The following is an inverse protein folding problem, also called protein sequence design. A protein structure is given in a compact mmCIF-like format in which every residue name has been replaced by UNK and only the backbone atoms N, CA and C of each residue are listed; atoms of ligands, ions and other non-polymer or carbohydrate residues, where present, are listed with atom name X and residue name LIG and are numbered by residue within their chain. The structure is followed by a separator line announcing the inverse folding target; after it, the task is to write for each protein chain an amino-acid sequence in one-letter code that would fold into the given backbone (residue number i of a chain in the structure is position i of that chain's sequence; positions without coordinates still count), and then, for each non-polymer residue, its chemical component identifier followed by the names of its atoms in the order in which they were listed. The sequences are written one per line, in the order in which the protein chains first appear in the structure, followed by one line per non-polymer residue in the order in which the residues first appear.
data_IF_037906657294
#
_entry.id   IF_037906657294
#
_cell.length_a   1.000
_cell.length_b   1.000
_cell.length_c   1.000
_cell.angle_alpha   90.00
_cell.angle_beta   90.00
_cell.angle_gamma   90.00
#
_symmetry.space_group_name_H-M   'P 1'
#
loop_
_entity.id
_entity.type
_entity.pdbx_description
1 polymer ?
#
# COMPACT_ATOMS: atom_id res chain seq x y z
N UNK A 1 -56.96 34.56 31.88
CA UNK A 1 -58.02 33.92 31.71
C UNK A 1 -57.30 33.45 30.25
N UNK A 2 -57.81 32.06 30.11
CA UNK A 2 -57.77 30.59 29.27
C UNK A 2 -56.68 31.00 28.03
N UNK A 3 -56.04 29.40 28.36
CA UNK A 3 -55.88 28.14 28.45
C UNK A 3 -55.36 27.22 28.45
N UNK A 4 -54.68 26.31 29.00
CA UNK A 4 -54.22 25.19 28.79
C UNK A 4 -54.40 24.44 27.30
N UNK A 5 -53.60 23.19 27.03
CA UNK A 5 -52.15 23.08 27.16
C UNK A 5 -51.94 21.80 25.77
N UNK A 6 -51.15 21.34 25.33
CA UNK A 6 -51.12 19.76 25.07
C UNK A 6 -49.99 19.43 24.43
N UNK A 7 -49.27 18.01 24.65
CA UNK A 7 -48.37 17.34 25.29
C UNK A 7 -47.52 16.61 23.54
N UNK A 8 -46.65 16.11 24.01
CA UNK A 8 -45.94 15.07 22.83
C UNK A 8 -45.17 15.08 21.58
N UNK A 9 -44.02 15.25 21.63
CA UNK A 9 -42.89 13.88 20.94
C UNK A 9 -42.95 13.93 19.05
N UNK A 10 -41.91 14.24 18.51
CA UNK A 10 -42.05 13.20 17.59
C UNK A 10 -41.89 13.81 16.27
N UNK A 11 -40.68 13.21 15.21
CA UNK A 11 -40.23 12.77 14.37
C UNK A 11 -39.04 14.40 13.55
N UNK A 12 -38.06 14.54 12.82
CA UNK A 12 -37.94 14.94 12.20
C UNK A 12 -38.22 14.52 10.66
N UNK A 13 -38.03 15.55 9.48
CA UNK A 13 -37.32 14.29 8.52
C UNK A 13 -36.19 15.67 7.62
N UNK A 14 -35.09 15.19 7.72
CA UNK A 14 -34.78 15.20 6.18
C UNK A 14 -35.28 16.10 5.21
N UNK A 15 -34.17 17.03 5.00
CA UNK A 15 -33.75 17.64 3.14
C UNK A 15 -33.05 18.70 3.19
N UNK A 16 -31.56 19.01 3.10
CA UNK A 16 -31.22 20.22 2.64
C UNK A 16 -29.88 19.50 2.41
N UNK A 17 -30.04 19.52 1.06
CA UNK A 17 -28.42 19.28 -0.09
C UNK A 17 -29.16 18.91 -1.75
N UNK A 18 -29.67 19.82 -2.04
CA UNK A 18 -29.96 19.47 -3.70
C UNK A 18 -29.59 20.92 -4.65
N UNK A 19 -28.90 21.90 -3.62
CA UNK A 19 -28.90 23.14 -4.51
C UNK A 19 -27.00 23.53 -4.89
N UNK A 20 -25.94 22.67 -4.53
CA UNK A 20 -24.44 23.06 -4.97
C UNK A 20 -24.28 22.27 -5.69
N UNK A 21 -25.01 21.33 -6.67
CA UNK A 21 -24.08 20.83 -7.09
C UNK A 21 -24.54 21.27 -8.91
N UNK A 22 -25.56 21.99 -9.38
CA UNK A 22 -25.87 22.74 -10.38
C UNK A 22 -24.97 23.80 -11.00
N UNK A 23 -24.03 24.09 -10.36
CA UNK A 23 -22.95 25.29 -10.62
C UNK A 23 -21.85 24.77 -11.28
N UNK A 24 -21.54 23.46 -11.19
CA UNK A 24 -20.28 23.08 -11.50
C UNK A 24 -20.58 22.32 -13.07
N UNK A 25 -21.39 22.58 -13.51
CA UNK A 25 -21.39 21.63 -14.99
C UNK A 25 -21.48 22.61 -16.50
N UNK A 26 -21.62 23.55 -15.63
CA UNK A 26 -22.23 24.47 -16.98
C UNK A 26 -20.87 25.35 -17.68
N UNK A 27 -19.84 24.78 -16.99
CA UNK A 27 -18.06 25.71 -17.69
C UNK A 27 -18.26 25.06 -18.20
N UNK A 28 -18.90 23.56 -19.19
CA UNK A 28 -18.14 22.83 -19.81
C UNK A 28 -18.86 22.87 -21.38
N UNK A 29 -19.58 24.16 -21.76
CA UNK A 29 -20.03 24.15 -23.27
C UNK A 29 -19.91 25.69 -23.92
N UNK A 30 -18.76 25.76 -24.27
CA UNK A 30 -19.14 26.45 -25.74
C UNK A 30 -17.96 27.00 -26.28
N UNK A 31 -16.74 26.45 -27.18
CA UNK A 31 -16.11 27.43 -28.46
C UNK A 31 -15.91 26.12 -29.29
N UNK A 32 -16.81 26.38 -29.73
CA UNK A 32 -16.18 25.28 -31.31
C UNK A 32 -16.00 26.69 -31.82
N UNK A 33 -14.95 27.09 -32.61
CA UNK A 33 -13.79 27.45 -33.66
C UNK A 33 -13.03 26.93 -33.97
N UNK A 34 -13.24 25.73 -35.40
CA UNK A 34 -12.85 25.22 -36.49
C UNK A 34 -11.78 25.60 -36.96
N UNK A 35 -10.09 25.85 -35.80
CA UNK A 35 -9.37 25.48 -36.48
C UNK A 35 -8.62 24.37 -36.36
N UNK A 36 -8.94 23.78 -38.24
CA UNK A 36 -8.08 22.34 -37.27
C UNK A 36 -6.90 21.99 -37.31
N UNK A 37 -6.30 22.55 -36.10
CA UNK A 37 -4.66 22.26 -36.01
C UNK A 37 -4.68 21.02 -35.76
N UNK A 38 -3.24 20.47 -36.93
CA UNK A 38 -2.65 19.59 -37.38
C UNK A 38 -1.77 19.13 -36.37
N UNK A 39 -2.01 18.91 -34.95
CA UNK A 39 -1.17 19.50 -33.37
C UNK A 39 -1.33 18.08 -32.92
N UNK A 40 -0.08 17.17 -32.52
CA UNK A 40 -0.06 16.31 -31.52
C UNK A 40 1.17 16.43 -30.26
N UNK A 41 1.05 15.23 -29.34
CA UNK A 41 1.90 14.95 -28.41
C UNK A 41 2.77 14.26 -29.16
N UNK A 42 3.85 13.98 -28.76
CA UNK A 42 5.11 13.08 -29.33
C UNK A 42 5.81 12.59 -28.23
N UNK A 43 5.28 12.81 -27.18
CA UNK A 43 5.95 12.55 -25.58
C UNK A 43 5.93 10.82 -25.93
N UNK A 44 6.40 10.17 -25.88
CA UNK A 44 6.54 8.49 -25.30
C UNK A 44 7.56 8.17 -24.58
N UNK A 45 8.32 8.64 -23.93
CA UNK A 45 8.96 8.38 -22.64
C UNK A 45 8.68 9.32 -21.76
N UNK A 46 8.17 8.87 -20.81
CA UNK A 46 7.26 9.55 -19.85
C UNK A 46 7.79 8.94 -17.98
N UNK A 47 8.92 9.25 -18.15
CA UNK A 47 9.30 8.67 -16.64
C UNK A 47 8.66 9.51 -15.15
N UNK A 48 8.37 8.11 -14.28
CA UNK A 48 7.56 8.40 -13.52
C UNK A 48 8.35 9.80 -12.14
N UNK A 49 7.59 10.22 -11.55
CA UNK A 49 8.16 11.57 -10.24
C UNK A 49 9.13 10.67 -9.50
N UNK A 50 8.42 9.86 -8.84
CA UNK A 50 9.06 9.39 -7.65
C UNK A 50 10.20 8.32 -8.07
N UNK A 51 10.37 8.16 -9.51
CA UNK A 51 11.25 6.86 -9.84
C UNK A 51 10.37 5.77 -10.08
N UNK A 52 11.21 4.72 -11.01
CA UNK A 52 10.43 3.76 -11.61
C UNK A 52 10.98 2.12 -11.06
N UNK A 53 10.93 1.59 -11.45
CA UNK A 53 11.43 0.00 -11.50
C UNK A 53 12.66 -0.04 -12.94
N UNK A 54 11.64 0.03 -13.88
CA UNK A 54 12.85 0.32 -15.05
C UNK A 54 12.68 2.27 -15.20
N UNK A 55 12.61 2.81 -16.63
CA UNK A 55 12.94 4.11 -16.93
C UNK A 55 11.40 4.72 -16.49
N UNK A 56 10.50 4.51 -17.45
CA UNK A 56 9.13 4.22 -17.51
C UNK A 56 8.38 3.90 -16.79
N UNK A 57 8.27 2.77 -16.51
CA UNK A 57 8.05 1.41 -15.71
C UNK A 57 7.65 2.25 -14.22
N UNK A 58 6.80 2.69 -13.20
CA UNK A 58 6.91 3.31 -12.30
C UNK A 58 6.81 2.07 -10.96
N UNK A 59 7.42 2.35 -10.01
CA UNK A 59 7.97 1.25 -8.56
C UNK A 59 6.03 0.91 -8.26
N UNK A 60 5.80 -0.05 -7.89
CA UNK A 60 4.25 -0.55 -7.22
C UNK A 60 4.41 0.51 -5.57
N UNK A 61 5.69 -0.13 -5.42
CA UNK A 61 5.92 0.84 -3.78
C UNK A 61 5.81 2.27 -3.78
N UNK A 62 5.24 2.75 -3.03
CA UNK A 62 5.30 4.22 -2.34
C UNK A 62 6.18 4.81 -1.45
N UNK A 63 6.87 6.38 -1.45
CA UNK A 63 7.52 6.70 -0.25
C UNK A 63 7.05 6.10 1.23
N UNK A 64 7.67 6.37 2.04
CA UNK A 64 7.06 6.92 3.32
C UNK A 64 6.20 8.14 3.31
N UNK A 65 5.54 8.17 4.39
CA UNK A 65 4.74 9.42 5.21
C UNK A 65 5.65 9.84 5.25
N UNK A 66 5.19 11.21 4.34
CA UNK A 66 6.37 12.56 4.45
C UNK A 66 7.73 12.31 3.59
N UNK A 67 8.08 11.38 3.25
CA UNK A 67 9.14 11.20 2.82
C UNK A 67 8.89 11.48 0.93
N UNK A 68 10.02 12.25 0.46
CA UNK A 68 10.10 12.98 -0.82
C UNK A 68 11.00 12.56 -1.50
N UNK A 69 10.66 12.78 -2.65
CA UNK A 69 11.95 12.28 -4.05
C UNK A 69 11.52 13.43 -4.63
N UNK A 70 13.05 14.15 -4.77
CA UNK A 70 13.19 15.17 -6.17
C UNK A 70 13.83 14.74 -7.18
N UNK A 71 14.20 15.38 -8.15
CA UNK A 71 14.39 14.60 -9.17
C UNK A 71 14.62 16.09 -10.43
N UNK A 72 15.77 16.02 -11.48
CA UNK A 72 16.01 16.13 -12.84
C UNK A 72 16.56 15.41 -13.75
N UNK A 73 15.59 15.50 -14.98
CA UNK A 73 16.06 14.66 -16.28
C UNK A 73 16.28 15.59 -17.15
N UNK A 74 16.97 14.33 -17.81
CA UNK A 74 16.45 15.36 -19.53
C UNK A 74 16.70 14.03 -20.32
N UNK A 75 15.76 14.12 -21.13
CA UNK A 75 16.14 13.00 -22.89
C UNK A 75 16.30 13.97 -24.31
N UNK A 76 16.87 13.11 -25.20
CA UNK A 76 16.82 13.90 -26.05
C UNK A 76 16.58 12.78 -27.21
N UNK A 77 15.43 13.32 -28.33
CA UNK A 77 14.71 12.67 -29.52
C UNK A 77 15.51 12.52 -30.69
N UNK A 78 16.20 11.90 -31.68
CA UNK A 78 16.27 11.82 -32.53
C UNK A 78 15.23 11.62 -33.77
N UNK A 79 14.63 12.59 -34.19
CA UNK A 79 13.67 12.29 -35.78
C UNK A 79 12.66 11.59 -34.58
N UNK A 80 11.66 12.35 -33.75
CA UNK A 80 11.09 12.00 -32.75
C UNK A 80 9.59 11.48 -33.69
N UNK A 81 9.04 11.58 -35.11
CA UNK A 81 8.32 12.43 -36.04
C UNK A 81 8.75 12.27 -37.27
N UNK A 82 8.30 11.48 -38.46
CA UNK A 82 8.68 11.65 -39.64
C UNK A 82 7.60 11.31 -40.38
N UNK A 83 7.56 11.60 -41.32
CA UNK A 83 6.60 10.89 -42.51
C UNK A 83 7.02 10.92 -44.05
N UNK A 84 6.44 10.13 -44.69
CA UNK A 84 6.56 9.05 -46.10
C UNK A 84 5.96 10.65 -47.06
N UNK A 85 6.85 11.20 -47.57
CA UNK A 85 7.11 12.35 -48.35
C UNK A 85 6.78 11.21 -50.26
N UNK A 86 5.86 12.03 -50.95
CA UNK A 86 6.00 11.70 -52.25
C UNK A 86 5.32 12.33 -53.30
N UNK A 87 6.10 12.85 -54.69
CA UNK A 87 5.64 13.02 -55.81
C UNK A 87 6.87 13.26 -56.90
N UNK A 88 7.10 12.38 -58.01
CA UNK A 88 7.90 12.85 -59.11
C UNK A 88 7.22 12.53 -60.48
N UNK A 89 7.01 13.48 -61.49
CA UNK A 89 6.42 13.34 -62.30
C UNK A 89 4.71 12.93 -62.32
N UNK A 90 4.02 13.08 -61.37
CA UNK A 90 2.73 12.29 -61.11
C UNK A 90 2.89 10.91 -60.60
N UNK A 91 3.94 10.62 -60.16
CA UNK A 91 5.06 9.20 -59.82
C UNK A 91 4.92 9.44 -58.30
N UNK A 92 4.46 8.95 -57.53
CA UNK A 92 4.77 8.53 -56.18
C UNK A 92 6.53 8.42 -55.73
N UNK A 93 7.32 8.76 -55.44
CA UNK A 93 8.69 8.55 -54.80
C UNK A 93 8.43 8.37 -53.54
N UNK A 94 9.04 7.21 -52.61
CA UNK A 94 8.30 7.18 -50.99
C UNK A 94 9.88 7.94 -50.54
N UNK A 95 10.29 8.85 -50.10
CA UNK A 95 11.26 9.37 -49.61
C UNK A 95 10.70 10.13 -47.67
N UNK A 96 11.48 9.41 -46.69
CA UNK A 96 11.29 9.82 -45.64
C UNK A 96 11.54 10.91 -44.95
N UNK A 97 11.03 12.09 -44.28
CA UNK A 97 11.21 13.05 -44.06
C UNK A 97 10.75 13.65 -42.60
N UNK A 98 12.15 14.05 -41.95
CA UNK A 98 11.64 14.41 -40.52
C UNK A 98 10.62 15.93 -40.39
N UNK A 99 9.38 15.58 -39.40
CA UNK A 99 8.89 17.06 -39.15
C UNK A 99 8.86 17.47 -38.28
N UNK A 100 9.27 16.35 -37.22
CA UNK A 100 10.38 16.61 -35.92
C UNK A 100 11.56 16.07 -35.99
N UNK A 101 12.73 17.33 -36.50
CA UNK A 101 14.10 16.50 -36.25
C UNK A 101 14.69 16.59 -35.35
N UNK A 102 14.66 16.81 -34.06
CA UNK A 102 14.91 17.32 -32.57
C UNK A 102 13.81 17.63 -31.56
N UNK A 103 13.75 16.80 -30.47
CA UNK A 103 13.04 16.95 -29.36
C UNK A 103 14.00 16.48 -28.16
N UNK A 104 14.31 17.74 -27.37
CA UNK A 104 14.71 18.14 -26.29
C UNK A 104 13.82 18.42 -24.89
N UNK A 105 13.84 17.65 -23.86
CA UNK A 105 13.70 18.11 -22.65
C UNK A 105 14.23 17.82 -21.52
N UNK A 106 14.13 18.73 -20.34
CA UNK A 106 14.83 18.93 -19.46
C UNK A 106 13.25 18.78 -18.54
N UNK A 107 13.00 18.07 -17.07
CA UNK A 107 12.14 17.62 -16.43
C UNK A 107 12.31 18.06 -14.98
N UNK A 108 11.74 18.51 -14.19
CA UNK A 108 11.90 18.90 -13.15
C UNK A 108 11.04 17.64 -12.35
N UNK A 109 11.53 16.46 -11.45
CA UNK A 109 10.42 15.85 -10.81
C UNK A 109 10.07 16.28 -9.38
N UNK A 110 9.31 16.37 -8.57
CA UNK A 110 8.81 15.69 -7.12
C UNK A 110 7.90 15.27 -7.04
N UNK A 111 8.01 13.93 -6.21
CA UNK A 111 7.16 13.09 -5.09
C UNK A 111 7.07 12.69 -3.79
N UNK A 112 5.58 12.86 -3.38
CA UNK A 112 5.47 12.62 -1.96
C UNK A 112 4.58 11.37 -1.69
N UNK A 113 5.32 10.79 -0.32
CA UNK A 113 4.70 9.68 0.32
C UNK A 113 3.67 9.88 0.93
N UNK A 114 3.06 9.60 1.25
CA UNK A 114 1.35 9.66 2.26
C UNK A 114 1.22 8.16 3.15
N UNK A 115 1.30 8.41 4.01
CA UNK A 115 0.75 7.41 5.46
C UNK A 115 0.81 6.11 4.71
N UNK A 116 1.87 6.03 3.42
CA UNK A 116 2.22 4.33 2.91
C UNK A 116 1.05 3.78 2.00
N UNK A 117 0.45 4.43 1.79
CA UNK A 117 -1.00 4.42 0.92
C UNK A 117 -1.18 4.96 -0.52
N UNK A 118 -0.55 5.69 -0.20
CA UNK A 118 -0.81 6.93 -1.52
C UNK A 118 0.78 7.55 -1.96
N UNK A 119 1.18 7.95 -3.03
CA UNK A 119 2.28 8.59 -3.36
C UNK A 119 1.31 9.66 -4.58
N UNK A 120 1.83 11.07 -4.34
CA UNK A 120 1.84 12.00 -5.29
C UNK A 120 2.73 12.44 -5.86
N UNK A 121 2.84 12.90 -6.63
CA UNK A 121 3.97 13.10 -7.86
C UNK A 121 3.45 14.40 -8.96
N UNK A 122 4.28 15.31 -9.30
CA UNK A 122 4.60 16.48 -10.29
C UNK A 122 5.65 16.24 -10.91
N UNK A 123 5.37 16.17 -12.55
CA UNK A 123 6.70 16.48 -13.34
C UNK A 123 6.20 18.20 -14.09
N UNK A 124 7.25 18.89 -13.85
CA UNK A 124 7.55 19.59 -14.89
C UNK A 124 8.58 19.76 -16.03
N UNK A 125 7.57 19.61 -17.08
CA UNK A 125 9.08 19.39 -18.71
C UNK A 125 9.21 20.99 -19.08
N UNK A 126 10.26 21.22 -19.63
CA UNK A 126 10.62 22.23 -20.60
C UNK A 126 11.52 21.24 -21.98
N UNK A 127 10.46 21.88 -22.95
CA UNK A 127 11.13 21.41 -24.21
C UNK A 127 11.64 22.29 -24.96
N UNK A 128 12.67 21.68 -26.27
CA UNK A 128 12.71 22.43 -27.45
C UNK A 128 13.26 21.58 -28.12
N UNK A 129 12.16 22.39 -29.04
CA UNK A 129 11.66 21.32 -30.46
C UNK A 129 12.52 22.03 -32.11
N UNK A 130 13.06 21.20 -32.43
CA UNK A 130 13.10 21.75 -34.07
C UNK A 130 12.58 21.19 -34.92
N UNK A 131 11.17 21.93 -35.42
CA UNK A 131 10.13 21.18 -36.22
C UNK A 131 10.42 22.03 -37.65
N UNK A 132 10.00 21.08 -38.50
CA UNK A 132 9.88 21.58 -40.17
C UNK A 132 8.82 23.10 -39.85
N UNK A 133 9.70 24.14 -40.43
CA UNK A 133 8.55 25.19 -41.06
C UNK A 133 7.09 24.98 -41.86
N UNK A 134 6.43 25.35 -41.47
CA UNK A 134 4.87 25.29 -42.04
C UNK A 134 4.51 23.60 -41.76
N UNK A 135 5.21 22.64 -40.88
CA UNK A 135 4.60 21.79 -40.39
C UNK A 135 3.37 21.70 -39.12
N UNK A 136 3.55 22.58 -38.60
CA UNK A 136 2.54 23.33 -37.64
C UNK A 136 1.33 23.54 -38.44
N UNK A 137 0.86 23.65 -39.31
CA UNK A 137 -0.01 24.20 -40.14
C UNK A 137 -0.20 22.83 -41.08
N UNK A 138 0.97 21.87 -42.12
CA UNK A 138 0.56 20.91 -42.91
C UNK A 138 1.58 20.25 -42.27
N UNK A 139 1.46 19.07 -41.36
CA UNK A 139 2.48 18.44 -41.22
C UNK A 139 2.76 16.74 -42.18
N UNK A 140 1.65 17.06 -43.64
CA UNK A 140 1.66 16.10 -44.64
C UNK A 140 2.28 16.67 -45.89
N UNK A 141 2.97 17.92 -45.46
CA UNK A 141 3.81 18.20 -46.76
C UNK A 141 4.72 17.86 -47.39
N UNK A 142 4.65 18.07 -48.81
CA UNK A 142 5.23 16.68 -49.33
C UNK A 142 7.31 17.13 -49.52
N UNK A 143 7.21 18.40 -49.37
CA UNK A 143 8.95 19.15 -49.22
C UNK A 143 9.09 19.88 -47.52
N UNK A 144 9.68 19.49 -47.17
CA UNK A 144 9.98 20.86 -46.03
C UNK A 144 11.57 21.45 -46.29
N UNK A 145 11.63 22.61 -46.34
CA UNK A 145 12.43 23.66 -47.23
C UNK A 145 13.74 24.13 -45.59
N UNK A 146 12.68 24.19 -44.66
CA UNK A 146 13.87 24.63 -43.37
C UNK A 146 13.08 24.11 -42.13
N UNK A 147 13.67 23.95 -40.99
CA UNK A 147 13.22 24.12 -39.66
C UNK A 147 13.80 25.19 -38.64
N UNK A 148 12.47 25.37 -37.82
CA UNK A 148 12.91 26.16 -36.79
C UNK A 148 12.96 25.41 -35.75
N UNK A 149 14.45 26.20 -34.29
CA UNK A 149 13.79 25.61 -33.12
C UNK A 149 13.25 26.40 -32.17
N UNK A 150 11.82 25.85 -31.53
CA UNK A 150 11.59 26.65 -30.55
C UNK A 150 11.30 26.17 -29.15
N UNK A 151 11.47 26.88 -28.20
CA UNK A 151 11.47 26.37 -26.69
C UNK A 151 10.41 26.66 -25.76
N UNK A 152 9.90 25.68 -25.39
CA UNK A 152 8.60 26.19 -24.46
C UNK A 152 8.64 25.12 -22.86
N UNK A 153 7.35 25.27 -22.85
CA UNK A 153 6.82 25.06 -21.22
C UNK A 153 6.33 23.30 -22.42
N UNK A 154 6.38 21.94 -22.13
CA UNK A 154 5.58 21.02 -21.97
C UNK A 154 4.26 20.93 -20.95
N UNK A 155 3.39 20.16 -21.19
CA UNK A 155 2.08 19.48 -20.42
C UNK A 155 2.98 19.77 -18.82
N UNK A 156 2.18 20.18 -17.97
CA UNK A 156 2.59 19.83 -16.33
C UNK A 156 1.75 18.06 -16.55
N UNK A 157 3.04 17.79 -15.65
CA UNK A 157 2.07 16.13 -15.31
C UNK A 157 1.67 16.03 -13.60
N UNK A 158 0.69 15.81 -13.19
CA UNK A 158 0.33 15.39 -11.79
C UNK A 158 -0.01 13.74 -11.92
N UNK A 159 0.53 12.98 -11.06
CA UNK A 159 0.29 11.41 -10.62
C UNK A 159 -0.15 11.46 -9.43
N UNK A 160 -1.16 10.43 -9.08
CA UNK A 160 -1.03 9.57 -7.77
C UNK A 160 -1.10 8.04 -7.94
N UNK A 161 -0.33 7.36 -7.10
CA UNK A 161 -0.34 5.89 -6.85
C UNK A 161 -0.62 5.86 -6.37
N UNK A 162 -1.06 4.28 -5.83
CA UNK A 162 -1.85 3.22 -5.02
C UNK A 162 -1.39 2.10 -4.82
N UNK A 163 -0.61 1.70 -3.78
CA UNK A 163 -0.64 0.15 -4.07
C UNK A 163 -1.32 -0.66 -3.74
N UNK A 164 -1.44 -1.40 -4.11
CA UNK A 164 -2.79 -2.41 -4.43
C UNK A 164 -2.30 -3.87 -3.84
N UNK A 165 -1.22 -4.39 -3.95
CA UNK A 165 -0.37 -6.13 -3.15
C UNK A 165 1.28 -5.44 -3.09
N UNK A 166 1.75 -5.75 -2.08
CA UNK A 166 2.85 -5.97 -1.91
C UNK A 166 3.70 -6.84 -1.48
N UNK A 167 4.94 -7.43 -1.30
CA UNK A 167 5.67 -8.28 -1.16
C UNK A 167 6.30 -8.63 -2.61
N UNK A 168 7.22 -10.04 -2.84
CA UNK A 168 7.51 -10.12 -3.96
C UNK A 168 7.15 -10.18 -5.46
N UNK A 169 5.43 -10.18 -5.67
CA UNK A 169 4.63 -9.81 -6.60
C UNK A 169 4.02 -8.48 -6.14
N UNK A 170 4.17 -7.61 -6.07
CA UNK A 170 3.83 -6.13 -5.81
C UNK A 170 2.80 -5.23 -7.23
N UNK A 171 1.81 -5.01 -7.29
CA UNK A 171 0.64 -4.41 -8.04
C UNK A 171 0.55 -2.76 -7.45
N UNK A 172 0.44 -2.07 -8.23
CA UNK A 172 -0.49 -0.30 -7.81
C UNK A 172 -1.09 -0.19 -9.11
N UNK A 173 -2.02 0.67 -8.70
CA UNK A 173 -3.05 1.47 -9.34
C UNK A 173 -2.29 2.79 -9.23
N UNK A 174 -2.21 3.50 -10.52
CA UNK A 174 -2.12 4.46 -11.34
C UNK A 174 -2.61 5.43 -11.78
N UNK A 175 -2.69 6.93 -11.49
CA UNK A 175 -3.43 8.05 -12.43
C UNK A 175 -2.05 8.91 -12.81
N UNK A 176 -1.94 9.35 -14.29
CA UNK A 176 -1.09 10.43 -14.16
C UNK A 176 -2.38 11.32 -15.24
N UNK A 177 -2.57 12.52 -14.81
CA UNK A 177 -2.39 13.67 -15.32
C UNK A 177 -1.88 14.19 -16.00
N UNK A 178 -1.78 14.98 -17.84
CA UNK A 178 -1.24 15.99 -18.05
C UNK A 178 -2.04 16.89 -18.52
N UNK A 179 -1.48 18.41 -17.99
CA UNK A 179 -2.61 19.50 -17.87
C UNK A 179 -1.81 19.99 -19.11
N UNK A 180 -3.00 20.74 -19.99
CA UNK A 180 -2.71 21.57 -21.12
C UNK A 180 -2.43 23.37 -20.54
N UNK A 181 -1.11 23.40 -20.11
CA UNK A 181 0.01 24.19 -19.86
C UNK A 181 1.53 24.13 -20.63
N UNK A 182 1.65 23.40 -21.63
CA UNK A 182 2.39 23.32 -22.37
C UNK A 182 1.96 24.04 -24.16
N UNK A 183 2.72 24.21 -24.85
CA UNK A 183 3.58 25.10 -26.11
C UNK A 183 3.05 23.82 -27.20
N UNK A 184 1.48 23.88 -27.07
CA UNK A 184 0.89 23.12 -28.42
C UNK A 184 0.84 23.46 -29.64
N UNK A 185 1.63 24.87 -29.69
CA UNK A 185 1.84 25.53 -31.32
C UNK A 185 2.97 25.00 -31.53
N UNK A 186 4.05 24.49 -30.71
CA UNK A 186 5.45 23.72 -31.17
C UNK A 186 5.98 22.23 -30.98
N UNK A 187 4.64 21.43 -31.14
CA UNK A 187 4.17 19.79 -30.14
C UNK A 187 5.06 19.90 -28.73
N UNK A 188 5.07 20.78 -27.92
CA UNK A 188 5.27 20.94 -26.40
C UNK A 188 3.84 20.56 -25.70
N UNK A 189 3.45 19.74 -25.99
CA UNK A 189 1.40 19.18 -25.50
C UNK A 189 0.23 19.73 -25.69
N UNK A 190 -0.51 19.64 -25.03
CA UNK A 190 -1.78 19.47 -25.96
C UNK A 190 -2.33 20.97 -25.38
N UNK A 191 -3.81 21.16 -26.00
CA UNK A 191 -4.78 22.23 -25.53
C UNK A 191 -5.95 21.74 -24.21
N UNK A 192 -6.15 20.06 -24.07
CA UNK A 192 -6.43 19.46 -23.13
C UNK A 192 -5.90 18.75 -22.24
N UNK A 193 -6.78 17.74 -21.63
CA UNK A 193 -6.54 17.41 -20.84
C UNK A 193 -6.36 15.46 -20.94
N UNK A 194 -4.87 15.07 -20.41
CA UNK A 194 -4.76 13.41 -20.77
C UNK A 194 -4.85 13.18 -20.08
N UNK A 195 -5.65 11.81 -19.34
CA UNK A 195 -5.93 11.05 -18.22
C UNK A 195 -4.87 10.00 -18.50
N UNK A 196 -4.76 8.96 -17.85
CA UNK A 196 -3.91 7.81 -17.71
C UNK A 196 -3.56 7.02 -16.51
N UNK A 197 -4.94 6.27 -16.09
CA UNK A 197 -5.33 5.37 -15.30
C UNK A 197 -4.31 3.75 -15.73
N UNK A 198 -3.29 3.81 -15.44
CA UNK A 198 -2.58 2.28 -15.35
C UNK A 198 -2.40 1.50 -14.20
N UNK A 199 -2.26 0.41 -14.66
CA UNK A 199 -1.69 -0.97 -13.15
C UNK A 199 -0.22 -1.17 -13.94
N UNK A 200 0.40 -1.06 -12.55
CA UNK A 200 2.03 -0.98 -12.45
C UNK A 200 2.48 -2.55 -12.15
N UNK A 201 2.69 -3.47 -12.62
CA UNK A 201 3.62 -4.18 -11.51
C UNK A 201 4.91 -4.68 -11.40
N UNK A 202 5.61 -5.01 -10.60
CA UNK A 202 6.70 -5.66 -10.20
C UNK A 202 6.85 -7.28 -9.80
N UNK A 203 7.77 -7.91 -9.83
CA UNK A 203 7.64 -9.25 -9.78
C UNK A 203 9.43 -9.90 -9.43
N UNK A 204 9.69 -10.05 -8.68
CA UNK A 204 11.21 -10.03 -7.94
C UNK A 204 11.07 -11.79 -7.92
N UNK A 205 11.55 -12.73 -9.04
CA UNK A 205 12.08 -14.22 -8.53
C UNK A 205 13.26 -14.52 -8.66
N UNK A 206 14.19 -13.32 -7.46
CA UNK A 206 14.90 -14.20 -7.68
C UNK A 206 16.61 -12.65 -7.78
N UNK A 207 17.56 -13.13 -9.00
CA UNK A 207 18.05 -12.12 -9.20
C UNK A 207 17.79 -10.94 -10.32
N UNK A 208 16.41 -10.23 -10.84
CA UNK A 208 16.13 -9.65 -11.36
C UNK A 208 14.42 -9.75 -11.32
N UNK A 209 14.54 -8.33 -11.11
CA UNK A 209 12.79 -7.79 -11.14
C UNK A 209 12.34 -7.64 -12.64
N UNK A 210 11.58 -8.01 -12.64
CA UNK A 210 10.47 -8.06 -13.98
C UNK A 210 9.34 -6.86 -13.51
N UNK A 211 8.78 -6.31 -14.54
CA UNK A 211 8.22 -4.92 -14.54
C UNK A 211 7.51 -5.19 -15.40
N UNK A 212 5.81 -4.22 -15.20
CA UNK A 212 5.56 -4.17 -16.87
C UNK A 212 4.24 -3.03 -16.39
N UNK A 213 3.60 -2.07 -17.26
CA UNK A 213 2.95 -1.06 -17.01
C UNK A 213 1.83 -1.62 -18.29
N UNK A 214 0.38 -1.29 -17.81
CA UNK A 214 -0.75 -1.43 -18.94
C UNK A 214 -1.55 0.15 -18.47
N UNK A 215 -1.57 0.94 -19.51
CA UNK A 215 -2.37 2.35 -19.25
C UNK A 215 -3.18 2.31 -20.32
N UNK A 216 -4.52 3.18 -20.16
CA UNK A 216 -5.37 3.49 -21.26
C UNK A 216 -5.49 4.98 -21.13
N UNK A 217 -4.68 5.59 -22.26
CA UNK A 217 -4.66 7.02 -22.42
C UNK A 217 -6.24 7.95 -23.25
N UNK A 218 -6.64 8.15 -21.81
CA UNK A 218 -7.66 9.23 -22.53
C UNK A 218 -7.41 10.63 -23.31
N UNK A 219 -7.77 10.74 -24.57
CA UNK A 219 -7.03 11.88 -25.19
C UNK A 219 -8.33 12.38 -26.31
N UNK A 220 -8.54 13.89 -26.45
CA UNK A 220 -9.33 14.15 -27.47
C UNK A 220 -8.64 13.82 -28.70
N UNK A 221 -9.81 12.94 -29.61
CA UNK A 221 -9.07 12.59 -30.99
C UNK A 221 -9.17 13.49 -32.30
N UNK A 222 -7.55 13.50 -32.90
CA UNK A 222 -6.79 14.62 -33.48
C UNK A 222 -6.97 13.99 -34.89
N UNK A 223 -7.50 14.21 -36.10
CA UNK A 223 -7.07 13.56 -37.29
C UNK A 223 -6.35 14.49 -38.78
N UNK A 224 -5.70 13.98 -39.00
CA UNK A 224 -4.55 14.62 -39.79
C UNK A 224 -4.84 13.74 -41.07
N UNK A 225 -4.80 14.23 -42.51
CA UNK A 225 -4.80 13.35 -43.33
C UNK A 225 -3.49 12.10 -43.44
N UNK A 226 -4.13 10.85 -43.52
CA UNK A 226 -3.24 10.20 -43.41
C UNK A 226 -2.28 9.75 -41.74
N UNK A 227 -3.38 10.32 -41.05
CA UNK A 227 -2.69 10.03 -39.34
C UNK A 227 -3.67 10.46 -38.48
N UNK A 228 -4.50 9.34 -37.62
CA UNK A 228 -4.92 9.86 -36.48
C UNK A 228 -5.15 9.77 -34.86
N UNK A 229 -4.70 10.47 -34.17
CA UNK A 229 -4.00 10.48 -33.10
C UNK A 229 -5.50 11.15 -31.90
N UNK A 230 -5.95 9.29 -31.77
CA UNK A 230 -7.38 9.29 -30.40
C UNK A 230 -6.91 8.44 -29.61
N UNK A 231 -7.47 8.26 -28.33
CA UNK A 231 -7.19 7.63 -27.14
C UNK A 231 -6.26 6.35 -27.49
N UNK A 232 -5.12 5.61 -26.65
CA UNK A 232 -4.47 5.02 -26.81
C UNK A 232 -3.87 3.74 -25.62
N UNK A 233 -3.81 2.60 -25.91
CA UNK A 233 -3.70 1.83 -24.51
C UNK A 233 -2.11 1.71 -24.95
N UNK A 234 -1.36 2.02 -23.19
CA UNK A 234 0.04 1.93 -23.23
C UNK A 234 0.48 1.12 -23.00
N UNK A 235 1.46 -0.32 -22.88
CA UNK A 235 1.67 -1.12 -22.61
C UNK A 235 3.24 -1.27 -22.59
N UNK A 236 4.15 -1.64 -21.31
CA UNK A 236 5.48 -1.33 -21.21
C UNK A 236 5.82 -2.73 -20.36
N UNK A 237 6.88 -3.13 -20.68
CA UNK A 237 7.31 -4.10 -19.90
C UNK A 237 8.63 -4.04 -19.72
N UNK A 238 9.60 -4.68 -18.92
CA UNK A 238 11.14 -3.65 -18.26
C UNK A 238 11.58 -4.76 -17.62
N UNK A 239 13.24 -4.91 -17.43
CA UNK A 239 13.76 -6.17 -16.63
C UNK A 239 14.77 -4.78 -15.93
N UNK A 240 14.82 -5.38 -14.55
CA UNK A 240 16.05 -4.48 -13.88
C UNK A 240 16.88 -5.79 -13.43
N UNK A 241 18.11 -5.78 -13.43
CA UNK A 241 18.93 -6.71 -13.07
C UNK A 241 20.19 -5.85 -12.36
N UNK A 242 20.31 -6.24 -10.88
CA UNK A 242 20.95 -5.78 -10.20
C UNK A 242 22.64 -6.85 -10.31
N UNK A 243 23.40 -5.59 -10.45
CA UNK A 243 24.71 -6.46 -10.75
C UNK A 243 26.04 -6.21 -9.69
N UNK A 244 25.45 -5.02 -8.40
CA UNK A 244 26.04 -5.10 -7.93
C UNK A 244 25.00 -4.38 -6.42
N UNK A 245 25.49 -4.13 -5.34
CA UNK A 245 24.33 -2.73 -4.49
C UNK A 245 24.22 -1.39 -5.46
N UNK A 246 24.95 -1.13 -6.12
CA UNK A 246 25.19 0.30 -6.59
C UNK A 246 24.84 0.53 -7.77
N UNK A 247 25.03 -0.62 -8.47
CA UNK A 247 24.75 -0.72 -10.16
C UNK A 247 23.53 -2.19 -10.38
N UNK A 248 22.17 -1.21 -11.38
CA UNK A 248 21.24 -1.94 -12.07
C UNK A 248 21.28 -1.91 -13.30
N UNK A 249 21.25 -3.18 -14.30
CA UNK A 249 20.78 -2.82 -15.80
C UNK A 249 19.69 -2.72 -15.81
N UNK A 250 19.09 -1.96 -16.96
CA UNK A 250 17.96 -1.76 -16.83
C UNK A 250 17.85 -2.19 -18.79
N UNK A 251 16.50 -2.70 -18.90
CA UNK A 251 16.15 -3.19 -20.35
C UNK A 251 14.43 -2.83 -20.13
N UNK A 252 13.77 -1.84 -21.15
CA UNK A 252 12.97 -1.77 -21.43
C UNK A 252 11.94 -1.66 -22.37
N UNK A 253 10.95 -2.38 -22.67
CA UNK A 253 10.20 -2.31 -24.65
C UNK A 253 8.79 -0.99 -23.81
N UNK A 254 8.47 -0.32 -24.80
CA UNK A 254 7.32 0.26 -24.46
C UNK A 254 6.46 0.30 -25.82
N UNK A 255 5.00 0.00 -25.87
CA UNK A 255 4.20 -0.16 -27.48
C UNK A 255 3.03 0.94 -27.17
N UNK A 256 2.69 1.32 -28.00
CA UNK A 256 1.76 2.65 -27.24
C UNK A 256 0.53 1.43 -29.15
N UNK A 257 -1.06 1.28 -28.63
CA UNK A 257 -1.94 1.10 -29.86
C UNK A 257 -3.34 1.89 -29.64
N UNK A 258 -3.10 2.78 -30.62
CA UNK A 258 -4.36 3.64 -31.17
C UNK A 258 -5.67 2.69 -30.86
N UNK A 259 -6.99 3.12 -30.16
CA UNK A 259 -7.57 2.17 -29.80
C UNK A 259 -8.91 2.95 -30.74
N UNK A 260 -9.17 4.00 -30.99
CA UNK A 260 -10.37 4.61 -31.76
C UNK A 260 -9.68 5.46 -32.97
N UNK A 261 -10.71 4.53 -33.85
CA UNK A 261 -11.61 5.55 -35.25
C UNK A 261 -11.23 4.87 -36.74
N UNK A 262 -10.30 3.81 -36.58
CA UNK A 262 -9.95 3.15 -38.03
C UNK A 262 -10.71 2.13 -38.18
N UNK A 263 -11.03 1.07 -39.79
CA UNK A 263 -11.68 0.07 -40.17
C UNK A 263 -9.90 -0.46 -40.62
N UNK A 264 -8.50 0.09 -40.38
CA UNK A 264 -7.22 0.38 -40.70
C UNK A 264 -6.33 0.63 -39.89
N UNK A 265 -5.81 -0.54 -39.03
CA UNK A 265 -4.72 0.09 -38.23
C UNK A 265 -3.75 0.03 -38.67
N UNK A 266 -2.89 1.36 -39.09
CA UNK A 266 -1.80 1.99 -40.02
C UNK A 266 -0.20 1.43 -38.54
N UNK A 267 1.08 1.11 -39.17
CA UNK A 267 2.32 1.02 -38.65
C UNK A 267 2.21 1.83 -37.60
N UNK A 268 2.04 3.59 -38.07
CA UNK A 268 2.69 4.36 -38.12
C UNK A 268 1.82 5.28 -36.43
N UNK A 269 0.67 3.86 -36.40
CA UNK A 269 -0.65 4.25 -35.21
C UNK A 269 0.22 3.21 -33.59
N UNK A 270 0.94 2.65 -34.39
CA UNK A 270 1.41 1.50 -33.22
C UNK A 270 2.74 1.69 -32.36
N UNK A 271 3.25 3.02 -32.22
CA UNK A 271 4.92 3.21 -32.04
C UNK A 271 5.50 2.13 -31.02
N UNK A 272 6.50 1.27 -31.05
CA UNK A 272 6.93 0.64 -30.31
C UNK A 272 9.09 0.69 -30.22
N UNK A 273 9.03 0.92 -28.87
CA UNK A 273 10.30 2.00 -28.59
C UNK A 273 10.80 0.56 -27.47
N UNK A 274 12.35 0.41 -28.04
CA UNK A 274 13.34 -0.13 -26.33
C UNK A 274 14.11 0.65 -26.11
N UNK A 275 14.24 0.30 -24.96
CA UNK A 275 15.04 1.53 -24.29
C UNK A 275 16.22 0.86 -23.51
N UNK A 276 17.58 0.79 -23.17
CA UNK A 276 18.46 -0.13 -22.16
C UNK A 276 19.55 1.00 -21.60
N UNK A 277 19.98 0.63 -20.24
CA UNK A 277 20.75 1.35 -19.64
C UNK A 277 21.03 1.03 -18.27
N UNK A 278 21.69 1.84 -17.64
CA UNK A 278 22.22 1.91 -15.98
C UNK A 278 21.26 2.97 -14.75
N UNK A 279 21.13 2.19 -13.51
CA UNK A 279 21.07 3.17 -12.56
C UNK A 279 21.85 2.89 -11.58
N UNK A 280 22.70 4.06 -10.99
CA UNK A 280 23.75 4.35 -9.85
C UNK A 280 23.39 5.06 -9.22
N UNK A 281 23.75 3.89 -7.90
CA UNK A 281 23.48 4.30 -6.63
C UNK A 281 25.00 4.67 -5.61
N UNK A 282 25.43 6.08 -6.50
CA UNK A 282 26.41 6.52 -5.53
C UNK A 282 26.42 6.62 -4.08
N UNK A 283 25.56 7.32 -3.73
CA UNK A 283 24.90 7.30 -2.17
C UNK A 283 23.53 7.00 -1.92
N UNK A 284 23.58 6.53 -0.52
CA UNK A 284 21.94 6.76 -0.30
C UNK A 284 20.98 7.51 -0.39
N UNK A 285 19.68 6.91 -0.73
CA UNK A 285 19.04 8.04 -1.29
C UNK A 285 19.13 8.64 -3.21
N UNK A 286 20.55 8.87 -3.50
CA UNK A 286 20.73 9.42 -4.64
C UNK A 286 20.60 8.41 -5.82
N UNK A 287 19.84 8.19 -7.03
CA UNK A 287 19.53 7.73 -8.01
C UNK A 287 20.38 8.53 -9.50
N UNK A 288 21.19 8.22 -10.43
CA UNK A 288 21.55 8.28 -11.20
C UNK A 288 20.97 7.27 -12.01
N UNK A 289 20.43 7.57 -13.46
CA UNK A 289 20.03 6.93 -14.62
C UNK A 289 20.49 7.45 -15.63
N UNK A 290 21.60 6.28 -16.72
CA UNK A 290 21.67 7.08 -17.91
C UNK A 290 21.13 6.01 -18.91
N UNK A 291 20.97 6.25 -19.91
CA UNK A 291 19.96 5.07 -21.13
C UNK A 291 20.12 5.73 -22.29
N UNK A 292 20.10 4.72 -22.92
CA UNK A 292 19.15 5.18 -24.56
C UNK A 292 18.56 3.81 -25.51
N UNK A 293 17.74 4.44 -26.06
CA UNK A 293 16.86 3.63 -27.19
C UNK A 293 16.63 3.93 -28.29
N UNK A 294 15.74 3.13 -29.41
CA UNK A 294 15.33 3.38 -30.50
C UNK A 294 13.64 2.74 -30.51
N UNK A 295 13.37 3.10 -31.94
CA UNK A 295 12.30 2.44 -32.07
C UNK A 295 12.49 1.09 -33.01
N UNK A 296 11.71 -0.04 -32.35
CA UNK A 296 11.49 -1.16 -33.41
C UNK A 296 10.55 -0.90 -34.48
N UNK A 297 9.31 0.28 -34.45
CA UNK A 297 8.32 0.14 -35.29
C UNK A 297 8.37 1.88 -35.03
N UNK A 298 8.60 2.63 -36.26
CA UNK A 298 8.38 3.89 -36.19
C UNK A 298 7.12 4.13 -36.27
N UNK A 299 6.55 5.56 -35.50
CA UNK A 299 4.97 6.13 -35.09
C UNK A 299 5.61 7.34 -34.38
N UNK A 300 4.22 8.04 -34.24
CA UNK A 300 4.41 9.24 -33.80
C UNK A 300 5.03 9.20 -32.56
N UNK A 301 6.32 9.71 -32.23
CA UNK A 301 6.79 10.26 -31.05
C UNK A 301 7.99 8.98 -30.91
N UNK A 302 7.85 7.88 -31.80
CA UNK A 302 8.88 7.21 -31.60
C UNK A 302 10.38 7.58 -32.53
N UNK A 303 11.86 7.88 -31.62
CA UNK A 303 12.40 8.42 -32.24
C UNK A 303 13.34 7.05 -32.76
N UNK A 304 14.07 7.89 -34.24
CA UNK A 304 15.44 6.48 -34.58
C UNK A 304 16.39 6.62 -33.49
N UNK A 305 16.28 7.35 -32.93
CA UNK A 305 17.22 7.70 -31.44
C UNK A 305 16.87 8.35 -30.35
N UNK A 306 17.29 7.68 -29.19
CA UNK A 306 17.22 8.45 -27.44
C UNK A 306 18.30 8.20 -26.66
N UNK A 307 18.61 9.19 -25.93
CA UNK A 307 19.57 9.05 -24.95
C UNK A 307 18.46 9.82 -23.81
N UNK A 308 18.85 9.83 -22.63
CA UNK A 308 18.20 9.99 -21.20
C UNK A 308 19.14 9.94 -20.34
N UNK A 309 18.82 10.69 -19.32
CA UNK A 309 19.36 10.68 -17.68
C UNK A 309 18.51 11.36 -17.11
N UNK A 310 18.45 10.72 -15.31
CA UNK A 310 17.91 11.19 -14.70
C UNK A 310 18.68 11.12 -13.45
N UNK A 311 18.54 12.24 -12.41
CA UNK A 311 18.97 12.49 -11.22
C UNK A 311 17.83 11.82 -10.60
N UNK A 312 17.86 11.34 -9.02
CA UNK A 312 16.78 11.16 -8.00
C UNK A 312 17.34 11.09 -6.81
N UNK A 313 17.08 12.24 -6.23
CA UNK A 313 16.97 12.25 -4.23
C UNK A 313 15.73 12.11 -3.68
N UNK A 314 16.01 10.47 -3.17
CA UNK A 314 14.92 10.40 -1.89
C UNK A 314 15.53 10.72 -0.85
N UNK A 315 14.58 11.56 0.03
CA UNK A 315 14.84 11.87 1.20
C UNK A 315 14.18 10.61 2.17
N UNK A 316 14.21 9.97 2.16
CA UNK A 316 14.08 8.25 2.81
C UNK A 316 15.39 8.10 3.54
N UNK A 317 15.85 8.23 4.57
CA UNK A 317 16.90 7.97 4.74
C UNK A 317 16.71 6.78 6.79
N UNK A 318 17.08 5.63 6.44
CA UNK A 318 17.35 5.28 7.56
C UNK A 318 16.99 3.47 6.92
N UNK A 319 17.32 2.40 7.79
CA UNK A 319 17.02 0.91 7.15
C UNK A 319 15.41 0.91 7.66
N UNK A 320 15.43 0.19 6.50
CA UNK A 320 14.02 -0.68 6.66
C UNK A 320 13.16 -1.18 7.91
N UNK A 321 12.58 -1.27 7.86
CA UNK A 321 11.77 -1.39 9.86
C UNK A 321 12.04 -2.87 9.50
N UNK A 322 12.68 -3.74 10.68
CA UNK A 322 12.76 -4.96 10.61
C UNK A 322 11.93 -5.72 9.98
N UNK A 323 10.90 -5.38 10.67
CA UNK A 323 9.41 -6.56 10.49
C UNK A 323 8.83 -5.54 9.45
N UNK A 324 8.41 -4.70 8.48
CA UNK A 324 7.99 -4.15 7.77
C UNK A 324 7.39 -2.99 7.75
N UNK A 325 6.54 -2.82 6.36
CA UNK A 325 5.70 -1.40 6.87
C UNK A 325 4.34 -1.91 8.35
N UNK A 326 4.57 -0.59 8.83
CA UNK A 326 3.22 -0.42 9.93
C UNK A 326 2.06 -1.12 9.31
N UNK A 327 1.23 -2.42 10.22
CA UNK A 327 -0.04 -2.79 10.49
C UNK A 327 -1.16 -2.76 11.06
N UNK A 328 -0.96 -1.12 11.53
CA UNK A 328 -1.92 -0.46 12.11
C UNK A 328 -3.13 -1.59 12.69
N UNK A 329 -2.40 -1.88 13.45
CA UNK A 329 -2.90 -2.84 14.84
C UNK A 329 -3.34 -2.08 16.12
N UNK A 330 -3.18 -0.83 16.47
CA UNK A 330 -3.64 -0.03 17.32
C UNK A 330 -2.53 0.18 18.31
N UNK A 331 -1.54 -0.53 18.37
CA UNK A 331 -0.41 -0.15 18.84
C UNK A 331 0.95 0.36 18.03
N UNK A 332 1.12 1.63 19.10
CA UNK A 332 2.23 2.38 18.35
C UNK A 332 2.38 2.83 17.02
N UNK A 333 1.32 2.93 16.34
CA UNK A 333 0.85 3.12 15.04
C UNK A 333 1.18 4.67 13.78
N UNK A 334 2.16 5.18 15.57
CA UNK A 334 3.02 6.58 14.52
C UNK A 334 4.03 6.80 14.50
N UNK A 335 4.94 5.64 14.30
CA UNK A 335 5.88 5.46 14.08
C UNK A 335 6.18 4.60 12.69
N UNK A 336 5.38 4.23 11.70
CA UNK A 336 5.28 3.78 10.45
C UNK A 336 5.84 2.40 10.07
N UNK A 337 6.34 1.85 10.96
CA UNK A 337 6.84 0.59 11.09
C UNK A 337 6.33 -0.72 11.89
N UNK A 338 5.95 -2.00 11.55
CA UNK A 338 4.85 -2.81 11.79
C UNK A 338 6.26 -3.65 13.28
N UNK A 339 5.22 -3.83 14.03
CA UNK A 339 5.71 -3.98 15.53
C UNK A 339 5.02 -6.05 15.56
N UNK A 340 5.67 -6.07 15.49
CA UNK A 340 5.70 -8.04 15.01
C UNK A 340 5.17 -8.50 16.81
N UNK A 341 5.42 -8.25 18.07
CA UNK A 341 5.54 -8.43 18.82
C UNK A 341 4.96 -7.50 20.17
N UNK A 342 4.07 -6.85 20.23
CA UNK A 342 3.73 -5.71 20.97
C UNK A 342 4.10 -5.00 22.33
N UNK A 343 4.00 -6.10 22.90
CA UNK A 343 3.78 -6.32 25.01
C UNK A 343 5.69 -7.11 25.06
N UNK A 344 6.14 -7.22 23.83
CA UNK A 344 7.61 -7.78 23.87
C UNK A 344 7.46 -9.05 24.93
N UNK A 345 6.41 -9.89 24.98
CA UNK A 345 6.24 -11.24 25.58
C UNK A 345 7.17 -12.76 24.75
N UNK A 346 7.56 -12.23 23.86
CA UNK A 346 8.04 -13.34 22.71
C UNK A 346 7.00 -13.75 22.06
N UNK A 347 6.16 -14.16 22.04
CA UNK A 347 4.81 -15.00 21.29
C UNK A 347 4.14 -13.56 20.30
N UNK A 348 4.70 -14.36 18.91
CA UNK A 348 4.13 -12.77 17.71
C UNK A 348 3.07 -12.47 17.62
N UNK A 349 2.29 -11.10 17.62
CA UNK A 349 1.13 -11.18 17.09
C UNK A 349 0.16 -11.69 16.52
N UNK A 350 0.45 -12.15 15.53
CA UNK A 350 -0.40 -12.91 14.97
C UNK A 350 -0.61 -14.30 15.37
N UNK A 351 -0.09 -14.74 16.71
CA UNK A 351 -0.38 -15.99 16.86
C UNK A 351 -1.13 -15.84 18.46
N UNK A 352 -0.48 -14.43 18.90
CA UNK A 352 -0.94 -14.11 20.21
C UNK A 352 -2.18 -14.16 20.51
N UNK A 353 -3.04 -14.58 21.38
CA UNK A 353 -4.66 -14.22 21.78
C UNK A 353 -4.61 -12.98 22.50
N UNK A 354 -3.81 -12.35 22.96
CA UNK A 354 -3.26 -11.15 23.77
C UNK A 354 -2.45 -9.91 23.34
N UNK A 355 -2.04 -9.86 22.31
CA UNK A 355 -1.18 -9.15 21.57
C UNK A 355 -0.82 -7.66 22.41
N UNK A 356 -1.49 -7.52 22.84
CA UNK A 356 -1.07 -6.07 23.76
C UNK A 356 -0.79 -6.00 24.99
N UNK A 357 -0.98 -7.17 25.47
CA UNK A 357 -1.40 -7.80 27.18
C UNK A 357 -0.20 -9.01 27.73
N UNK A 358 1.38 -8.44 28.22
CA UNK A 358 2.37 -9.60 28.35
C UNK A 358 1.86 -11.04 29.42
N UNK A 359 2.10 -12.11 28.40
CA UNK A 359 2.23 -13.19 29.39
C UNK A 359 3.26 -13.35 30.55
N UNK A 360 2.48 -14.01 31.63
CA UNK A 360 2.57 -14.03 32.90
C UNK A 360 3.63 -15.38 33.31
N UNK A 361 4.01 -16.36 32.08
CA UNK A 361 5.74 -17.30 32.57
C UNK A 361 5.34 -18.05 33.93
N UNK A 362 3.91 -18.86 34.21
CA UNK A 362 4.08 -18.93 35.46
C UNK A 362 4.07 -20.83 35.30
N UNK A 363 4.03 -21.33 34.24
CA UNK A 363 3.91 -22.62 33.69
C UNK A 363 2.37 -23.09 33.30
N UNK A 364 1.66 -21.88 33.73
CA UNK A 364 0.49 -22.32 33.12
C UNK A 364 0.05 -21.56 31.83
N UNK A 365 -0.51 -22.34 30.61
CA UNK A 365 -0.62 -21.89 29.57
C UNK A 365 0.02 -20.57 28.74
N UNK A 366 1.34 -20.41 28.97
CA UNK A 366 2.47 -19.88 28.68
C UNK A 366 2.60 -19.54 26.94
N UNK A 367 1.81 -20.70 26.36
CA UNK A 367 2.25 -20.70 24.43
C UNK A 367 0.60 -19.75 23.92
N UNK A 368 -0.13 -19.16 24.71
CA UNK A 368 -1.04 -18.64 24.15
C UNK A 368 -0.82 -16.98 24.05
N UNK A 369 0.11 -16.53 24.65
CA UNK A 369 0.47 -14.64 24.83
C UNK A 369 -0.42 -14.14 25.60
N UNK A 370 -1.50 -15.35 26.78
CA UNK A 370 -2.25 -14.13 27.92
C UNK A 370 -2.02 -14.29 29.17
N UNK A 371 -1.96 -13.30 30.01
CA UNK A 371 -1.46 -13.17 31.27
C UNK A 371 -2.88 -14.08 32.07
N UNK A 372 -2.21 -15.01 32.91
CA UNK A 372 -3.28 -15.97 33.59
C UNK A 372 -3.11 -15.26 35.01
N UNK A 373 -3.53 -14.55 35.38
CA UNK A 373 -3.79 -14.19 36.62
C UNK A 373 -4.44 -14.53 37.99
N UNK A 374 -5.46 -15.85 37.69
CA UNK A 374 -5.92 -16.66 38.46
C UNK A 374 -6.28 -18.74 37.68
N UNK A 375 -5.03 -18.99 37.60
CA UNK A 375 -4.86 -20.21 37.34
C UNK A 375 -5.81 -21.37 37.15
N UNK A 376 -6.43 -21.69 38.07
CA UNK A 376 -7.43 -22.48 38.89
C UNK A 376 -9.36 -21.92 38.52
N UNK A 377 -8.91 -20.10 38.27
CA UNK A 377 -10.23 -19.84 38.11
C UNK A 377 -10.99 -19.81 39.62
N UNK A 378 -10.13 -20.23 40.54
CA UNK A 378 -11.62 -20.06 41.73
C UNK A 378 -11.13 -18.57 42.47
N UNK A 379 -11.11 -17.29 42.06
CA UNK A 379 -11.33 -15.66 42.07
C UNK A 379 -10.36 -15.52 43.48
N UNK A 380 -9.05 -16.17 43.75
CA UNK A 380 -8.22 -15.56 44.15
C UNK A 380 -7.00 -15.84 43.43
N UNK A 381 -6.00 -14.44 43.50
CA UNK A 381 -5.01 -14.71 42.38
C UNK A 381 -3.89 -15.27 42.74
N UNK A 382 -3.01 -15.54 41.09
CA UNK A 382 -2.13 -16.29 41.86
C UNK A 382 -0.94 -15.60 42.70
N UNK A 383 -0.80 -14.65 42.69
CA UNK A 383 0.34 -14.20 43.73
C UNK A 383 -0.26 -13.98 45.08
N UNK A 384 -1.44 -14.70 45.39
CA UNK A 384 -2.06 -14.15 46.85
C UNK A 384 -2.75 -15.93 47.36
N UNK A 385 -2.55 -16.84 46.42
CA UNK A 385 -2.90 -17.85 46.38
C UNK A 385 -2.20 -18.76 46.64
N UNK A 386 -1.95 -19.68 47.73
CA UNK A 386 -1.15 -20.17 48.40
C UNK A 386 -1.04 -21.94 47.22
N UNK A 387 -2.53 -22.39 46.76
CA UNK A 387 -2.56 -23.25 45.69
C UNK A 387 -3.02 -22.84 44.22
N UNK A 388 -2.01 -22.63 43.56
CA UNK A 388 -2.45 -21.46 42.03
C UNK A 388 -2.65 -22.33 41.35
N UNK A 389 -3.26 -23.60 41.34
CA UNK A 389 -3.44 -24.93 40.84
C UNK A 389 -4.54 -25.60 40.90
N UNK A 390 -5.11 -25.67 42.60
CA UNK A 390 -6.07 -26.40 42.81
C UNK A 390 -7.29 -25.31 43.61
N UNK A 391 -8.58 -25.70 42.49
CA UNK A 391 -9.66 -24.33 43.54
C UNK A 391 -9.96 -24.72 44.15
N UNK A 392 -10.20 -23.40 45.18
CA UNK A 392 -10.64 -23.90 46.45
C UNK A 392 -12.18 -24.23 46.28
N UNK A 393 -12.56 -24.98 47.65
CA UNK A 393 -13.59 -25.38 47.59
C UNK A 393 -15.12 -24.68 48.07
N UNK A 394 -14.40 -23.68 49.04
CA UNK A 394 -15.55 -22.64 49.47
C UNK A 394 -16.67 -23.59 50.15
N UNK A 395 -16.05 -24.24 51.48
CA UNK A 395 -17.27 -24.47 52.12
C UNK A 395 -17.63 -23.68 53.75
N UNK A 396 -16.53 -22.84 53.61
CA UNK A 396 -16.67 -21.61 55.22
C UNK A 396 -15.43 -21.98 56.45
N UNK A 397 -14.23 -22.89 55.97
CA UNK A 397 -13.24 -23.14 56.46
C UNK A 397 -12.38 -22.76 55.74
N UNK A 398 -11.56 -21.78 55.91
CA UNK A 398 -10.31 -21.52 55.43
C UNK A 398 -9.88 -20.71 53.84
N UNK A 399 -11.05 -20.41 53.56
CA UNK A 399 -11.82 -20.46 52.10
C UNK A 399 -11.10 -18.84 51.33
N UNK A 400 -9.89 -18.27 52.31
CA UNK A 400 -9.16 -17.16 51.95
C UNK A 400 -8.01 -17.07 51.24
N UNK A 401 -7.63 -18.60 51.35
CA UNK A 401 -6.12 -19.16 50.81
C UNK A 401 -5.93 -19.39 49.54
N UNK A 402 -7.15 -19.62 48.92
CA UNK A 402 -6.91 -20.26 47.63
C UNK A 402 -6.58 -21.94 47.55
N UNK A 403 -6.46 -22.65 48.97
CA UNK A 403 -6.45 -24.06 49.01
C UNK A 403 -7.43 -24.72 49.21
N UNK A 404 -8.03 -26.00 48.60
CA UNK A 404 -8.76 -26.78 49.02
C UNK A 404 -8.63 -27.42 50.56
N UNK A 405 -9.33 -27.09 51.58
CA UNK A 405 -9.11 -28.56 52.63
C UNK A 405 -10.03 -29.51 52.35
N UNK A 406 -9.78 -30.89 52.03
CA UNK A 406 -10.11 -31.88 52.15
C UNK A 406 -10.60 -32.47 53.43
N UNK A 407 -10.13 -32.18 54.69
CA UNK A 407 -10.32 -32.70 55.72
C UNK A 407 -9.91 -31.36 56.72
N UNK A 408 -11.14 -30.90 57.32
CA UNK A 408 -11.12 -29.66 57.97
C UNK A 408 -10.39 -29.66 59.33
N UNK A 409 -10.75 -31.06 60.18
CA UNK A 409 -10.27 -31.13 61.15
C UNK A 409 -9.44 -31.94 61.49
N UNK A 410 -8.87 -32.50 60.65
CA UNK A 410 -7.26 -33.18 60.12
C UNK A 410 -7.31 -34.65 61.16
N UNK A 411 -8.80 -35.14 61.51
CA UNK A 411 -8.82 -36.57 61.97
C UNK A 411 -8.30 -37.85 60.93
N UNK A 412 -8.36 -37.06 59.39
CA UNK A 412 -8.05 -38.71 58.52
C UNK A 412 -8.76 -38.74 57.48
N UNK A 413 -10.37 -38.71 57.75
CA UNK A 413 -11.67 -38.72 56.51
C UNK A 413 -11.50 -37.41 56.24
N UNK A 414 -12.17 -37.67 54.95
CA UNK A 414 -12.69 -36.07 54.20
C UNK A 414 -14.43 -35.80 54.35
N UNK A 415 -14.36 -34.27 54.42
CA UNK A 415 -14.92 -34.02 54.67
C UNK A 415 -16.63 -34.14 53.78
N UNK A 416 -16.10 -34.63 52.32
CA UNK A 416 -17.40 -35.03 51.78
C UNK A 416 -18.41 -36.21 52.08
N UNK A 417 -17.24 -37.11 53.31
CA UNK A 417 -17.90 -38.38 53.84
C UNK A 417 -17.56 -38.24 55.23
N UNK A 418 -17.37 -37.08 56.00
CA UNK A 418 -17.32 -36.72 56.85
C UNK A 418 -18.86 -36.69 57.94
N UNK A 419 -19.59 -36.97 59.19
CA UNK A 419 -20.84 -36.76 59.77
C UNK A 419 -20.87 -35.63 60.32
N UNK A 420 -19.46 -35.11 61.50
CA UNK A 420 -18.95 -33.73 61.75
C UNK A 420 -17.59 -33.18 61.12
N UNK A 421 -17.76 -32.42 60.13
CA UNK A 421 -16.36 -32.37 59.35
C UNK A 421 -15.75 -31.07 59.81
N UNK A 422 -15.96 -30.68 61.34
CA UNK A 422 -15.28 -29.50 62.16
C UNK A 422 -15.01 -30.30 63.05
N UNK A 423 -15.14 -31.46 63.94
CA UNK A 423 -14.66 -32.06 65.20
C UNK A 423 -14.25 -33.31 65.18
N UNK A 424 -13.04 -33.05 65.66
CA UNK A 424 -12.27 -34.22 64.96
C UNK A 424 -12.85 -35.47 65.83
N UNK A 425 -12.50 -36.74 64.95
CA UNK A 425 -12.64 -38.37 66.04
C UNK A 425 -11.91 -38.84 67.17
N UNK A 426 -11.87 -39.28 67.97
CA UNK A 426 -11.70 -39.47 68.91
C UNK A 426 -10.79 -40.78 68.79
N UNK A 427 -10.87 -42.10 67.99
CA UNK A 427 -10.43 -42.52 67.72
C UNK A 427 -10.53 -43.95 68.54
N UNK A 428 -11.80 -44.42 69.56
CA UNK A 428 -11.76 -45.04 70.68
C UNK A 428 -12.36 -46.67 70.10
N UNK A 429 -12.41 -47.13 69.08
CA UNK A 429 -12.89 -47.99 68.52
C UNK A 429 -14.35 -47.97 68.54
N UNK A 430 -15.32 -47.13 68.73
CA UNK A 430 -16.71 -47.16 68.72
C UNK A 430 -17.26 -45.84 67.49
N UNK A 431 -17.59 -46.77 66.53
CA UNK A 431 -17.90 -45.81 65.27
C UNK A 431 -16.63 -45.10 64.78
N UNK A 432 -15.38 -45.13 64.89
CA UNK A 432 -14.49 -44.58 64.17
C UNK A 432 -14.41 -44.35 62.91
N UNK A 433 -15.61 -44.85 61.74
CA UNK A 433 -15.96 -44.52 60.53
C UNK A 433 -17.12 -43.67 60.39
N UNK A 434 -17.44 -43.15 60.78
CA UNK A 434 -18.60 -41.51 60.69
C UNK A 434 -17.85 -40.49 61.02
N UNK A 435 -16.41 -40.01 61.29
CA UNK A 435 -15.71 -38.69 61.84
C UNK A 435 -16.19 -37.93 62.88
N UNK A 436 -17.52 -38.98 63.73
CA UNK A 436 -18.31 -37.85 64.64
C UNK A 436 -17.28 -38.38 66.43
N UNK A 437 -17.04 -37.19 67.02
CA UNK A 437 -16.38 -38.23 67.97
C UNK A 437 -17.37 -38.34 69.40
N UNK A 438 -17.82 -39.32 69.66
CA UNK A 438 -18.70 -39.93 70.62
C UNK A 438 -18.38 -39.81 72.16
N UNK A 439 -19.23 -39.45 72.59
CA UNK A 439 -19.18 -39.68 74.39
C UNK A 439 -18.92 -41.25 74.16
N UNK A 440 -17.73 -41.42 74.55
CA UNK A 440 -17.26 -42.48 74.85
C UNK A 440 -17.86 -43.08 76.09
N UNK A 441 -18.32 -44.37 75.99
CA UNK A 441 -19.40 -45.47 76.51
C UNK A 441 -19.33 -45.30 78.08
N UNK A 442 -20.27 -44.75 78.78
CA UNK A 442 -20.54 -43.80 80.44
C UNK A 442 -19.64 -45.35 80.97
N UNK A 443 -18.44 -44.57 80.68
CA UNK A 443 -17.55 -45.58 81.74
C UNK A 443 -18.40 -46.02 82.95
N UNK A 444 -18.14 -46.74 83.78
CA UNK A 444 -18.73 -47.50 85.23
C UNK A 444 -18.76 -46.45 86.10
N UNK A 445 -19.49 -45.88 86.27
CA UNK A 445 -19.35 -44.60 87.74
C UNK A 445 -18.66 -45.23 89.00
N UNK A 446 -17.75 -45.19 89.41
CA UNK A 446 -16.91 -45.41 90.68
C UNK A 446 -17.58 -44.61 91.30
N UNK A 447 -18.30 -45.20 92.41
CA UNK A 447 -18.69 -44.79 93.72
C UNK A 447 -18.06 -44.95 94.95
N UNK A 448 -17.08 -44.77 95.72
CA UNK A 448 -16.02 -45.14 96.68
C UNK A 448 -16.82 -44.70 97.94
N UNK A 449 -16.98 -45.40 98.84
CA UNK A 449 -17.54 -44.96 99.91
C UNK A 449 -16.48 -45.73 100.99
N UNK A 450 -16.45 -45.19 102.28
CA UNK A 450 -15.77 -45.64 103.77
C UNK A 450 -15.58 -47.09 103.48
N UNK A 451 -16.61 -48.01 102.49
CA UNK A 451 -16.66 -49.63 103.23
C UNK A 451 -16.70 -50.10 102.10
N UNK A 452 -16.76 -49.49 100.78
CA UNK A 452 -15.92 -50.59 99.63
C UNK A 452 -16.96 -49.61 98.39
N UNK A 453 -16.20 -49.95 97.19
CA UNK A 453 -16.17 -49.46 95.87
C UNK A 453 -17.67 -50.25 95.10
N UNK A 454 -18.44 -49.33 94.76
CA UNK A 454 -19.18 -49.58 94.06
C UNK A 454 -18.88 -49.14 92.10
N UNK A 455 -19.11 -49.91 91.31
CA UNK A 455 -19.27 -50.09 89.88
C UNK A 455 -20.31 -49.68 89.53
N UNK A 456 -21.39 -49.06 88.86
CA UNK A 456 -22.41 -49.15 88.34
C UNK A 456 -22.04 -48.56 86.63
N UNK A 457 -22.28 -50.14 86.03
CA UNK A 457 -22.18 -49.96 84.41
C UNK A 457 -23.37 -49.61 84.29
#
# INVERSE_FOLDING_TARGET
MLGMGFWASGRAPRRVGHVLLALLVTWLACASAAAQERRFELQLFLPPAAGGTTFTIARPSVPRHLNAVFGIGASYANQPFTRFASTEGGTVVLEEQAVVAHLAQIEAYAALGLFEFVELGVVVPVGIVDAADGAADDPTAVTYASYSTNAGMADLRLSAKVPLLRGDFALAARFVASLPTGDYSNYLGMEYWIATPSLTMAWDPGPLTIAAELGYRFRQRRSIVGFEQDDDIALSVGLNVPVVEELEIIGESQLRIGVAGHQDVQSYDVPWEVDAGVRIWPIRGLSIEVGGGTSILAGAGAPLARVFTSLRFATEQGESCAAGPEDFDGFDDGDFCADPDNDEDGVPDETDECPNDAEDLDRFADDDGCPDHDNDADGVRDEADACPTQSEDRDGFDDDDGCPEPDNDGDGIADGVDDCPMEPEDADHYQDEDGCPEPGPDGPSVTVTDTRILISE
#
